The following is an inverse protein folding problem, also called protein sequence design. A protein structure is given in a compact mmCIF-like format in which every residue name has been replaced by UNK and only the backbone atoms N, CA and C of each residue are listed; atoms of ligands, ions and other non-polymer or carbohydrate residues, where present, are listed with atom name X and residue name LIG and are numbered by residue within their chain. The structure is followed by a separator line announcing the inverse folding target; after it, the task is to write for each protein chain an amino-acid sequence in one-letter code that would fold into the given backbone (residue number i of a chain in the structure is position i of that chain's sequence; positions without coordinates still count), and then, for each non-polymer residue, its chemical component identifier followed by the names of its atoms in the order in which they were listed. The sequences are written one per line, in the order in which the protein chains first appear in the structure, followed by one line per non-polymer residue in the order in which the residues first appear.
data_IF_298408392695
#
_entry.id   IF_298408392695
#
_cell.length_a   1.000
_cell.length_b   1.000
_cell.length_c   1.000
_cell.angle_alpha   90.00
_cell.angle_beta   90.00
_cell.angle_gamma   90.00
#
_symmetry.space_group_name_H-M   'P 1'
#
loop_
_entity.id
_entity.type
_entity.pdbx_description
1 polymer ?
#
# COMPACT_ATOMS: atom_id res chain seq x y z
N UNK A 1 -5.51 -0.26 -0.10
CA UNK A 1 -6.16 0.20 1.51
C UNK A 1 -4.90 1.61 2.09
N UNK A 2 -5.70 2.71 1.94
CA UNK A 2 -4.53 3.70 2.90
C UNK A 2 -4.08 3.18 3.79
N UNK A 3 -2.73 2.65 3.42
CA UNK A 3 -2.22 3.07 5.15
C UNK A 3 -1.23 3.75 5.86
N UNK A 4 -2.18 4.56 6.25
CA UNK A 4 -2.42 5.66 7.02
C UNK A 4 -1.74 5.48 8.71
N UNK A 5 -1.35 4.24 8.77
CA UNK A 5 -0.51 3.65 9.67
C UNK A 5 0.48 4.53 10.18
N UNK A 6 1.41 4.27 9.00
CA UNK A 6 3.00 4.89 9.44
C UNK A 6 2.84 6.35 9.89
N UNK A 7 1.66 7.23 8.93
CA UNK A 7 1.36 8.99 8.85
C UNK A 7 1.32 9.20 10.51
N UNK A 8 0.32 8.13 10.92
CA UNK A 8 -0.59 8.60 12.38
C UNK A 8 0.71 8.12 13.31
N UNK A 9 1.85 7.28 12.98
CA UNK A 9 2.58 6.81 14.37
C UNK A 9 3.63 8.11 13.91
N UNK A 10 4.11 8.72 13.34
CA UNK A 10 5.21 9.78 12.90
C UNK A 10 4.21 11.07 13.58
N UNK A 11 3.01 10.87 13.08
CA UNK A 11 2.01 12.08 13.88
C UNK A 11 1.96 12.38 15.35
N UNK A 12 1.71 11.05 16.08
CA UNK A 12 1.62 11.50 16.78
C UNK A 12 2.65 10.79 18.55
N UNK A 13 3.39 10.12 17.51
CA UNK A 13 4.28 9.18 18.52
C UNK A 13 6.14 9.89 18.06
N UNK A 14 6.26 10.06 16.90
CA UNK A 14 7.45 10.47 16.20
C UNK A 14 7.65 12.17 16.15
N UNK A 15 8.11 13.00 15.18
CA UNK A 15 8.52 14.42 15.11
C UNK A 15 7.16 15.01 14.84
N UNK A 16 6.19 14.65 14.83
CA UNK A 16 5.02 15.37 14.41
C UNK A 16 4.60 15.26 13.02
N UNK A 17 3.37 15.93 12.70
CA UNK A 17 2.92 16.02 11.31
C UNK A 17 3.68 17.16 10.44
N UNK A 18 4.42 17.99 11.15
CA UNK A 18 4.79 19.05 10.22
C UNK A 18 6.21 18.78 9.41
N UNK A 19 6.81 18.22 10.33
CA UNK A 19 8.03 17.40 10.20
C UNK A 19 8.60 16.10 9.21
N UNK A 20 6.84 15.44 9.29
CA UNK A 20 6.58 14.95 8.31
C UNK A 20 6.02 15.10 7.14
N UNK A 21 5.28 16.04 6.74
CA UNK A 21 4.97 16.96 6.14
C UNK A 21 6.77 17.08 5.28
N UNK A 22 7.14 17.81 5.49
CA UNK A 22 8.36 18.81 5.23
C UNK A 22 9.24 17.22 4.53
N UNK A 23 9.25 16.00 5.18
CA UNK A 23 10.13 14.83 4.57
C UNK A 23 9.36 14.20 3.40
N UNK A 24 7.87 14.20 3.41
CA UNK A 24 7.34 14.03 2.18
C UNK A 24 7.23 15.01 1.16
N UNK A 25 7.15 16.40 1.43
CA UNK A 25 7.87 17.21 0.64
C UNK A 25 9.19 17.11 -0.22
N UNK A 26 10.08 17.06 0.76
CA UNK A 26 11.39 16.57 0.36
C UNK A 26 11.38 15.22 -0.61
N UNK A 27 11.26 14.18 -0.50
CA UNK A 27 10.74 13.45 -0.97
C UNK A 27 10.18 13.55 -2.37
N UNK A 28 8.91 14.12 -2.64
CA UNK A 28 8.03 15.16 -3.80
C UNK A 28 9.33 15.45 -4.78
N UNK A 29 9.97 16.22 -4.24
CA UNK A 29 10.72 16.81 -4.96
C UNK A 29 12.50 16.11 -5.45
N UNK A 30 12.32 15.02 -5.03
CA UNK A 30 13.55 14.17 -5.23
C UNK A 30 14.83 14.93 -4.29
N UNK A 31 14.80 15.31 -3.75
CA UNK A 31 15.65 15.73 -2.61
C UNK A 31 16.42 14.60 -1.95
N UNK A 32 14.95 13.56 -1.05
CA UNK A 32 15.70 12.79 -0.59
C UNK A 32 15.22 11.68 -1.21
N UNK A 33 15.72 10.18 -0.98
CA UNK A 33 14.71 9.20 -1.43
C UNK A 33 13.75 8.62 -0.03
N UNK A 34 12.93 7.83 -0.73
CA UNK A 34 11.39 7.75 -0.08
C UNK A 34 12.29 6.73 0.88
N UNK A 35 13.00 6.01 1.02
CA UNK A 35 13.19 5.24 2.09
C UNK A 35 14.25 6.00 3.18
N UNK A 36 14.98 6.93 2.51
CA UNK A 36 15.40 7.79 3.93
C UNK A 36 14.50 8.67 4.44
N UNK A 37 13.97 9.09 3.71
CA UNK A 37 12.98 9.86 4.31
C UNK A 37 12.00 9.17 5.18
N UNK A 38 11.66 7.84 5.23
CA UNK A 38 10.80 6.91 5.55
C UNK A 38 11.24 6.63 6.91
N UNK A 39 12.87 6.55 6.56
CA UNK A 39 13.66 5.53 7.65
C UNK A 39 13.73 6.87 8.72
N UNK A 40 13.96 7.86 8.38
CA UNK A 40 14.04 9.44 9.09
C UNK A 40 12.53 9.47 10.34
N UNK A 41 11.28 9.10 9.24
CA UNK A 41 10.09 9.58 10.18
C UNK A 41 9.81 8.31 10.94
N UNK A 42 10.33 7.01 10.97
CA UNK A 42 9.71 5.93 11.69
C UNK A 42 11.20 5.68 12.87
N UNK A 43 12.75 6.21 12.66
CA UNK A 43 13.74 6.70 13.60
C UNK A 43 12.75 7.55 14.49
N UNK A 44 12.27 8.42 14.56
CA UNK A 44 11.80 9.62 15.39
C UNK A 44 10.99 9.22 16.46
N UNK A 45 10.68 7.40 16.27
CA UNK A 45 9.83 7.20 17.17
C UNK A 45 10.33 6.06 18.30
N UNK A 46 10.40 6.44 19.66
CA UNK A 46 10.68 5.86 21.09
C UNK A 46 9.74 4.99 21.77
N UNK A 47 8.46 4.62 21.21
CA UNK A 47 7.80 4.33 21.56
C UNK A 47 8.12 2.60 21.41
N UNK A 48 7.60 1.66 22.41
CA UNK A 48 7.74 0.07 21.78
C UNK A 48 6.82 -0.14 21.31
N UNK A 49 7.48 -1.10 20.05
CA UNK A 49 6.68 -1.91 18.83
C UNK A 49 5.51 -2.34 19.23
N UNK A 50 5.29 -3.12 20.41
CA UNK A 50 4.33 -3.24 20.80
C UNK A 50 2.76 -2.31 21.11
N UNK A 51 3.54 -1.23 21.52
CA UNK A 51 2.31 -0.25 22.20
C UNK A 51 2.51 0.43 20.68
N UNK A 52 2.93 0.77 19.49
CA UNK A 52 2.59 1.44 18.19
C UNK A 52 1.73 0.66 17.26
N UNK A 53 1.70 -0.66 17.51
CA UNK A 53 0.53 -1.46 16.82
C UNK A 53 -0.52 -1.73 17.82
N UNK A 54 -0.66 -1.25 19.25
CA UNK A 54 -1.65 -1.20 19.73
C UNK A 54 -1.96 -0.07 19.69
N UNK A 55 -1.45 1.32 19.64
CA UNK A 55 -1.90 2.02 18.95
C UNK A 55 -2.60 2.56 17.73
N UNK A 56 -2.39 2.34 16.58
CA UNK A 56 -2.40 1.90 15.26
C UNK A 56 -4.00 1.27 15.68
N UNK A 57 -3.95 0.02 16.01
CA UNK A 57 -5.37 -0.60 16.09
C UNK A 57 -6.80 -0.37 16.83
N UNK A 58 -6.19 0.86 17.74
CA UNK A 58 -7.06 1.74 18.55
C UNK A 58 -7.59 2.42 17.47
N UNK A 59 -7.06 3.30 16.55
CA UNK A 59 -7.22 4.92 15.97
C UNK A 59 -7.72 4.59 14.51
N UNK A 60 -6.84 3.72 14.28
CA UNK A 60 -6.94 3.55 12.34
C UNK A 60 -8.14 2.93 12.04
N UNK A 61 -9.00 3.58 11.68
CA UNK A 61 -10.50 2.74 10.92
C UNK A 61 -10.08 2.52 8.96
N UNK A 62 -10.20 1.12 9.41
CA UNK A 62 -10.05 0.59 7.89
C UNK A 62 -10.91 1.08 6.88
N UNK A 63 -11.30 1.03 5.44
CA UNK A 63 -12.36 1.13 5.03
C UNK A 63 -12.86 -0.40 4.78
N UNK A 64 -14.46 0.41 5.14
CA UNK A 64 -15.61 -0.99 5.75
C UNK A 64 -15.69 -2.19 4.36
N UNK A 65 -15.74 -1.34 3.34
CA UNK A 65 -15.82 -2.09 1.98
C UNK A 65 -14.73 -3.18 2.12
N UNK A 66 -13.64 -3.06 2.00
CA UNK A 66 -12.34 -4.12 1.76
C UNK A 66 -12.52 -5.35 2.09
N UNK A 67 -13.49 -6.13 3.48
CA UNK A 67 -14.09 -6.53 3.61
C UNK A 67 -14.71 -7.70 2.80
N UNK A 68 -15.67 -6.27 2.44
CA UNK A 68 -16.94 -7.02 1.62
C UNK A 68 -15.81 -7.56 0.36
N UNK A 69 -15.31 -6.99 -0.70
CA UNK A 69 -13.88 -7.10 -1.32
C UNK A 69 -13.06 -8.31 -0.85
N UNK A 70 -12.68 -8.80 0.68
CA UNK A 70 -12.15 -9.60 0.66
C UNK A 70 -12.74 -11.45 0.69
N UNK A 71 -13.77 -11.14 1.21
CA UNK A 71 -15.08 -12.20 1.47
C UNK A 71 -15.51 -12.48 -0.36
N UNK A 72 -15.69 -11.41 -0.88
CA UNK A 72 -15.75 -12.26 -2.44
C UNK A 72 -14.42 -12.69 -2.89
N UNK A 73 -13.46 -12.36 -2.85
CA UNK A 73 -12.20 -12.53 -3.87
C UNK A 73 -12.29 -13.86 -2.90
N UNK A 74 -12.33 -13.90 -2.02
CA UNK A 74 -11.92 -15.71 -1.36
C UNK A 74 -13.10 -17.10 -1.99
N UNK A 75 -14.28 -16.05 -1.71
CA UNK A 75 -15.40 -17.13 -2.54
C UNK A 75 -15.04 -17.35 -4.00
N UNK A 76 -14.28 -16.59 -4.43
CA UNK A 76 -14.17 -16.63 -5.94
C UNK A 76 -12.37 -17.03 -6.70
N UNK A 77 -12.06 -17.06 -5.23
CA UNK A 77 -10.23 -18.11 -5.69
C UNK A 77 -9.82 -16.44 -6.31
N UNK A 78 -9.91 -15.20 -5.83
CA UNK A 78 -9.10 -14.37 -6.28
C UNK A 78 -7.91 -13.96 -5.25
N UNK A 79 -6.87 -14.09 -5.49
CA UNK A 79 -6.08 -13.75 -4.77
C UNK A 79 -5.53 -12.63 -4.84
N UNK A 80 -5.25 -12.35 -3.60
CA UNK A 80 -5.04 -10.71 -2.72
C UNK A 80 -3.54 -10.92 -1.82
N UNK A 81 -2.43 -9.90 -2.51
CA UNK A 81 -1.26 -9.43 -2.09
C UNK A 81 -1.28 -7.83 -1.87
N UNK A 82 -1.20 -7.96 -0.58
CA UNK A 82 -0.69 -6.53 0.12
C UNK A 82 1.03 -6.63 0.00
N UNK A 83 0.90 -5.46 -0.80
CA UNK A 83 2.40 -4.88 -1.23
C UNK A 83 2.43 -3.56 -0.50
N UNK A 84 2.86 -3.26 0.60
CA UNK A 84 2.98 -2.25 1.21
C UNK A 84 4.51 -1.88 1.81
N UNK A 85 4.98 -0.56 1.64
CA UNK A 85 6.35 0.13 2.44
C UNK A 85 5.38 -0.11 4.12
N UNK A 86 4.81 -0.75 4.57
CA UNK A 86 4.65 -0.97 6.07
C UNK A 86 4.96 -1.62 6.52
N UNK A 87 5.00 -2.10 7.56
CA UNK A 87 5.67 -3.08 8.32
C UNK A 87 4.68 -4.86 8.34
N UNK A 88 4.99 -5.66 8.18
CA UNK A 88 4.47 -6.95 8.29
C UNK A 88 3.35 -7.07 9.36
N UNK A 89 4.17 -6.60 10.75
CA UNK A 89 3.47 -6.98 11.66
C UNK A 89 1.84 -6.38 12.14
N UNK A 90 2.22 -4.89 12.10
CA UNK A 90 1.57 -3.56 11.75
C UNK A 90 0.08 -3.95 10.68
N UNK A 91 0.59 -4.68 9.54
CA UNK A 91 -0.36 -4.73 8.40
C UNK A 91 -1.20 -6.10 8.65
N UNK A 92 -0.56 -7.12 9.40
CA UNK A 92 -1.31 -8.15 9.92
C UNK A 92 -2.44 -7.89 10.89
N UNK A 93 -1.62 -6.80 12.10
CA UNK A 93 -2.62 -7.07 12.83
C UNK A 93 -3.56 -6.06 13.15
N UNK A 94 -3.80 -4.98 11.80
CA UNK A 94 -5.07 -4.25 11.28
C UNK A 94 -5.46 -5.10 10.35
N UNK A 95 -5.69 -6.17 9.75
CA UNK A 95 -6.28 -6.86 8.98
C UNK A 95 -6.75 -7.98 10.07
N UNK A 96 -6.50 -8.28 10.92
CA UNK A 96 -7.01 -9.08 11.65
C UNK A 96 -7.87 -8.40 12.56
N UNK A 97 -8.33 -7.26 12.79
CA UNK A 97 -8.91 -6.45 13.87
C UNK A 97 -10.16 -6.02 12.55
N UNK A 98 -9.83 -5.76 11.53
CA UNK A 98 -11.17 -5.57 10.53
C UNK A 98 -11.65 -6.48 9.94
N UNK A 99 -11.49 -7.71 9.94
CA UNK A 99 -11.56 -9.20 9.79
C UNK A 99 -12.43 -9.85 10.63
N UNK A 100 -12.25 -9.68 12.11
CA UNK A 100 -12.48 -10.38 13.13
C UNK A 100 -11.41 -12.19 13.40
N UNK A 101 -10.79 -12.18 12.54
CA UNK A 101 -10.20 -13.43 12.42
C UNK A 101 -8.97 -13.88 11.28
N UNK A 102 -7.76 -14.28 11.54
CA UNK A 102 -6.72 -14.68 10.83
C UNK A 102 -6.92 -14.85 8.84
N UNK A 103 -6.56 -13.83 7.95
CA UNK A 103 -6.52 -13.50 6.93
C UNK A 103 -6.09 -15.07 5.92
N UNK A 104 -6.83 -15.65 5.36
CA UNK A 104 -6.63 -16.99 4.94
C UNK A 104 -6.27 -16.72 3.21
N UNK A 105 -6.89 -15.37 2.53
CA UNK A 105 -6.41 -15.59 1.01
C UNK A 105 -5.60 -13.99 0.90
N UNK A 106 -4.73 -13.41 1.88
CA UNK A 106 -4.09 -12.23 1.48
C UNK A 106 -2.59 -12.49 2.25
N UNK A 107 -1.68 -12.86 1.01
CA UNK A 107 -0.23 -12.58 1.04
C UNK A 107 0.28 -10.96 1.62
N UNK A 108 1.05 -11.08 2.31
CA UNK A 108 1.47 -9.75 2.91
C UNK A 108 3.10 -10.00 2.65
N UNK A 109 3.45 -8.67 1.61
CA UNK A 109 4.77 -8.39 1.27
C UNK A 109 5.31 -7.19 1.68
N UNK A 110 5.95 -6.90 2.76
CA UNK A 110 6.07 -5.62 3.36
C UNK A 110 7.46 -5.84 3.90
N UNK A 111 7.95 -4.34 4.45
CA UNK A 111 9.25 -4.70 5.50
C UNK A 111 9.03 -5.19 6.35
N UNK A 112 9.90 -5.47 7.62
CA UNK A 112 9.76 -6.06 8.71
C UNK A 112 10.30 -4.96 9.60
N UNK A 113 10.44 -5.68 10.96
CA UNK A 113 10.83 -5.15 12.51
C UNK A 113 11.88 -5.45 12.64
N UNK A 114 13.14 -4.79 12.86
CA UNK A 114 14.23 -5.68 13.65
C UNK A 114 14.60 -4.55 14.46
N UNK A 115 15.20 -5.01 15.48
CA UNK A 115 16.26 -5.11 16.81
C UNK A 115 16.98 -3.61 16.32
N UNK A 116 17.41 -2.59 17.22
CA UNK A 116 17.83 -1.23 17.14
C UNK A 116 18.91 -1.56 17.83
N UNK A 117 19.97 -1.96 17.62
CA UNK A 117 20.95 -1.47 18.35
C UNK A 117 21.24 -3.00 19.48
N UNK A 118 20.70 -3.86 19.31
CA UNK A 118 20.33 -5.18 20.04
C UNK A 118 19.45 -5.48 20.91
N UNK A 119 18.84 -3.78 21.41
CA UNK A 119 17.11 -3.77 21.71
C UNK A 119 16.32 -4.93 22.54
N UNK A 120 15.63 -5.20 22.72
CA UNK A 120 14.29 -5.59 22.46
C UNK A 120 13.50 -4.65 21.77
N UNK A 121 13.11 -4.80 20.76
CA UNK A 121 11.73 -4.64 20.17
C UNK A 121 10.42 -3.80 20.85
N UNK A 122 10.59 -4.46 21.70
CA UNK A 122 9.15 -3.66 22.61
C UNK A 122 9.67 -3.45 23.64
N UNK A 123 11.10 -2.66 23.25
CA UNK A 123 11.92 -1.48 24.64
C UNK A 123 12.19 0.12 24.22
N UNK A 124 11.76 1.43 24.90
CA UNK A 124 11.99 2.25 24.08
C UNK A 124 12.81 2.51 23.64
N UNK A 125 12.52 2.80 22.33
CA UNK A 125 13.93 2.97 21.09
C UNK A 125 14.48 1.61 20.63
N UNK A 126 13.64 0.72 20.81
CA UNK A 126 14.31 -1.10 21.06
C UNK A 126 14.39 -1.13 19.34
N UNK A 127 13.15 -0.71 18.25
CA UNK A 127 12.80 -0.88 16.80
C UNK A 127 13.90 -0.28 16.17
N UNK A 128 13.87 -0.96 14.65
CA UNK A 128 13.69 -0.20 13.77
C UNK A 128 13.35 -0.95 12.46
N UNK A 129 13.49 -0.38 11.09
CA UNK A 129 12.44 -0.59 10.26
C UNK A 129 13.70 -1.54 9.47
N UNK A 130 13.13 -2.84 9.21
CA UNK A 130 14.09 -4.02 8.12
C UNK A 130 13.97 -3.76 6.70
N UNK A 131 14.23 -2.85 5.91
CA UNK A 131 13.52 -2.70 4.88
C UNK A 131 13.36 -4.28 3.73
N UNK A 132 12.62 -4.22 2.98
CA UNK A 132 12.26 -5.42 2.01
C UNK A 132 13.62 -5.34 0.76
N UNK A 133 14.11 -4.76 0.34
CA UNK A 133 15.16 -4.48 -0.56
C UNK A 133 16.08 -3.59 -0.44
N UNK A 134 16.96 -3.40 -0.93
CA UNK A 134 17.83 -1.97 -1.23
C UNK A 134 17.36 -1.33 -1.95
N UNK A 135 16.60 -0.88 -3.07
CA UNK A 135 16.18 0.14 -3.56
C UNK A 135 16.00 1.37 -2.69
N UNK A 136 15.93 2.55 -3.72
CA UNK A 136 15.59 3.68 -2.71
C UNK A 136 13.77 4.04 -2.72
N UNK A 137 12.97 2.97 -2.58
CA UNK A 137 11.76 2.94 -1.91
C UNK A 137 12.24 1.73 -0.77
N UNK A 138 12.96 0.89 -0.72
CA UNK A 138 13.13 0.05 0.77
C UNK A 138 12.37 -0.91 0.24
N UNK A 139 10.85 -0.87 -0.49
CA UNK A 139 10.20 -2.12 -1.18
C UNK A 139 9.51 -1.59 -2.39
N UNK A 140 10.57 -1.57 -3.53
CA UNK A 140 10.39 -1.63 -5.16
C UNK A 140 9.59 -3.16 -5.31
N UNK A 141 8.08 -2.67 -5.08
CA UNK A 141 6.90 -3.31 -5.38
C UNK A 141 7.09 -3.93 -6.73
N UNK A 142 7.51 -3.33 -7.71
CA UNK A 142 7.72 -4.11 -9.15
C UNK A 142 8.48 -5.46 -9.39
N UNK A 143 9.19 -5.83 -8.16
CA UNK A 143 9.80 -6.41 -8.05
C UNK A 143 9.10 -7.96 -7.91
N UNK A 144 8.18 -7.56 -7.00
CA UNK A 144 6.84 -8.41 -7.15
C UNK A 144 6.17 -8.66 -7.95
N UNK A 145 5.70 -8.07 -8.90
CA UNK A 145 4.90 -8.20 -9.38
C UNK A 145 5.72 -8.56 -11.20
N UNK A 146 6.86 -7.85 -11.16
CA UNK A 146 7.30 -8.12 -12.73
C UNK A 146 7.54 -10.34 -13.41
N UNK A 147 7.29 -11.04 -12.22
CA UNK A 147 7.34 -12.66 -12.50
C UNK A 147 5.98 -12.77 -13.14
N UNK A 148 4.96 -12.08 -12.88
CA UNK A 148 3.87 -12.52 -13.17
C UNK A 148 3.22 -11.40 -14.76
N UNK A 149 4.01 -10.26 -14.91
CA UNK A 149 4.39 -9.92 -16.11
C UNK A 149 4.80 -9.91 -17.05
N UNK A 150 5.66 -10.75 -16.51
CA UNK A 150 6.56 -11.40 -17.74
C UNK A 150 6.13 -12.65 -18.73
N UNK A 151 5.01 -13.03 -17.98
CA UNK A 151 3.93 -14.62 -18.26
C UNK A 151 4.00 -14.10 -19.72
N UNK A 152 3.62 -14.32 -20.85
CA UNK A 152 2.95 -14.61 -21.89
C UNK A 152 1.25 -13.98 -21.78
N UNK A 153 0.62 -12.75 -22.27
CA UNK A 153 -0.22 -12.24 -21.72
C UNK A 153 -1.50 -13.09 -22.17
N UNK A 154 -1.64 -14.34 -23.02
CA UNK A 154 -2.57 -15.65 -23.07
C UNK A 154 -2.70 -16.25 -21.68
N UNK A 155 -1.56 -16.45 -21.09
CA UNK A 155 -1.03 -17.37 -19.66
C UNK A 155 -1.61 -16.71 -18.69
N UNK A 156 -1.19 -15.18 -18.52
CA UNK A 156 -0.83 -15.18 -17.01
C UNK A 156 -2.41 -14.11 -16.72
N UNK A 157 -2.52 -14.16 -15.34
CA UNK A 157 -3.69 -13.24 -14.98
C UNK A 157 -3.43 -12.23 -15.24
N UNK A 158 -4.91 -11.26 -15.39
CA UNK A 158 -5.00 -10.21 -15.29
C UNK A 158 -4.10 -9.36 -13.63
N UNK A 159 -3.27 -8.52 -13.94
CA UNK A 159 -2.75 -7.84 -12.84
C UNK A 159 -3.35 -6.60 -12.63
N UNK A 160 -4.30 -6.22 -11.76
CA UNK A 160 -4.91 -5.18 -10.67
C UNK A 160 -3.85 -4.72 -9.56
N UNK A 161 -4.06 -3.35 -9.87
CA UNK A 161 -3.40 -2.80 -8.22
C UNK A 161 -4.05 -1.86 -7.70
N UNK A 162 -4.20 -1.14 -6.28
CA UNK A 162 -4.75 -0.34 -6.10
C UNK A 162 -3.56 0.15 -5.09
N UNK A 163 -3.47 1.87 -5.34
CA UNK A 163 -2.54 2.55 -4.35
C UNK A 163 -3.02 3.92 -4.21
N UNK A 164 -2.25 4.43 -3.51
CA UNK A 164 -2.48 5.90 -3.53
C UNK A 164 -1.11 6.88 -3.00
N UNK A 165 0.24 6.44 -2.80
CA UNK A 165 1.18 6.90 -2.67
C UNK A 165 2.54 7.17 -3.73
N UNK A 166 3.63 8.02 -3.35
CA UNK A 166 5.04 7.88 -4.24
C UNK A 166 5.49 6.63 -4.07
N UNK A 167 5.35 5.13 -3.58
CA UNK A 167 6.14 4.20 -3.60
C UNK A 167 5.38 3.02 -4.10
N UNK A 168 4.08 4.01 -4.44
CA UNK A 168 3.09 2.75 -5.76
C UNK A 168 3.58 2.81 -7.12
N UNK A 169 4.35 3.98 -7.41
CA UNK A 169 4.90 4.52 -8.45
C UNK A 169 5.27 3.01 -9.27
N UNK A 170 6.10 2.30 -8.95
CA UNK A 170 6.69 1.22 -9.50
C UNK A 170 6.02 0.23 -9.58
N UNK A 171 4.84 -0.16 -8.89
CA UNK A 171 3.79 -1.46 -9.43
C UNK A 171 2.94 -0.56 -10.36
N UNK A 172 2.70 0.41 -10.52
CA UNK A 172 2.11 1.14 -11.38
C UNK A 172 2.04 0.69 -12.69
N UNK A 173 2.88 0.75 -13.42
CA UNK A 173 4.14 0.51 -14.37
C UNK A 173 3.89 -0.70 -14.86
N UNK A 174 3.61 -1.81 -13.84
CA UNK A 174 3.69 -3.15 -14.38
C UNK A 174 2.40 -3.89 -13.82
N UNK A 175 1.05 -3.17 -14.53
CA UNK A 175 0.11 -4.01 -13.52
C UNK A 175 -1.11 -3.49 -14.75
N UNK A 176 -2.07 -4.41 -15.59
CA UNK A 176 -2.37 -3.98 -16.70
C UNK A 176 -3.83 -2.98 -16.33
N UNK A 177 -4.38 -2.41 -14.45
CA UNK A 177 -5.27 -1.47 -14.49
C UNK A 177 -4.75 -1.50 -13.06
N UNK A 178 -4.69 0.23 -13.10
CA UNK A 178 -4.09 1.07 -12.18
C UNK A 178 -5.58 1.71 -11.31
N UNK A 179 -5.79 1.31 -9.94
CA UNK A 179 -6.80 2.22 -9.38
C UNK A 179 -5.62 3.29 -8.10
N UNK A 180 -6.05 4.48 -8.38
CA UNK A 180 -5.33 5.17 -7.67
C UNK A 180 -6.69 5.88 -7.05
N UNK A 181 -6.07 6.16 -5.36
CA UNK A 181 -6.98 6.93 -4.69
C UNK A 181 -7.17 8.22 -4.71
N UNK A 182 -8.28 8.88 -5.02
CA UNK A 182 -8.54 10.00 -5.11
C UNK A 182 -7.99 10.91 -4.27
N UNK A 183 -7.97 12.23 -4.55
CA UNK A 183 -7.15 13.27 -3.58
C UNK A 183 -5.90 12.95 -3.18
N UNK A 184 -5.22 11.80 -3.59
CA UNK A 184 -3.84 11.10 -3.30
C UNK A 184 -2.38 11.57 -4.22
N UNK A 185 -1.86 11.34 -3.77
CA UNK A 185 -0.21 12.09 -4.34
C UNK A 185 -0.19 10.87 -5.93
N UNK A 186 -0.64 9.99 -5.61
CA UNK A 186 -0.35 8.70 -6.81
C UNK A 186 -0.99 9.50 -7.68
N UNK A 187 -2.05 10.00 -8.18
CA UNK A 187 -2.91 10.84 -8.66
C UNK A 187 -2.34 11.66 -9.47
N UNK A 188 -1.73 12.26 -8.29
CA UNK A 188 -0.93 13.77 -9.21
C UNK A 188 0.47 13.42 -9.87
N UNK A 189 1.04 11.90 -9.45
CA UNK A 189 2.38 11.55 -10.23
C UNK A 189 1.53 10.98 -11.56
N UNK A 190 0.52 10.64 -11.63
CA UNK A 190 0.58 9.26 -12.74
C UNK A 190 -0.24 10.59 -13.79
N UNK A 191 -0.60 11.69 -13.23
CA UNK A 191 -1.12 12.91 -14.32
C UNK A 191 0.38 13.30 -14.47
N UNK A 192 1.08 13.47 -13.96
CA UNK A 192 2.46 14.16 -14.49
C UNK A 192 2.96 13.55 -15.20
N UNK A 193 2.98 11.75 -15.22
CA UNK A 193 3.94 11.13 -16.10
C UNK A 193 3.21 10.35 -16.74
N UNK A 194 2.02 10.72 -17.34
CA UNK A 194 1.24 10.03 -18.20
C UNK A 194 0.73 8.24 -18.08
N UNK A 195 0.75 8.10 -16.64
CA UNK A 195 0.52 6.71 -16.16
C UNK A 195 -0.90 6.68 -16.31
N UNK A 196 -1.62 5.61 -16.90
CA UNK A 196 -2.92 5.53 -17.08
C UNK A 196 -3.46 4.87 -16.07
N UNK A 197 -4.59 5.41 -15.26
CA UNK A 197 -5.28 4.95 -13.91
C UNK A 197 -6.41 5.17 -14.01
N UNK A 198 -7.12 4.61 -12.81
CA UNK A 198 -8.77 4.91 -13.00
C UNK A 198 -8.88 5.24 -11.11
N UNK A 199 -9.38 6.12 -10.73
CA UNK A 199 -9.68 6.74 -9.39
C UNK A 199 -11.11 5.77 -8.84
N UNK A 200 -10.44 5.78 -7.28
CA UNK A 200 -11.71 5.47 -6.47
C UNK A 200 -11.50 5.84 -5.42
N UNK A 201 -12.64 5.68 -4.69
CA UNK A 201 -12.80 6.23 -3.19
C UNK A 201 -12.75 5.57 -1.85
N UNK A 202 -13.75 4.36 -2.21
CA UNK A 202 -13.45 2.97 -1.31
C UNK A 202 -13.22 2.02 -2.48
N UNK A 203 -13.22 0.94 -1.36
CA UNK A 203 -13.24 -0.32 -2.19
C UNK A 203 -14.32 -1.29 -2.74
N UNK A 204 -15.33 -0.49 -2.55
CA UNK A 204 -16.80 -0.90 -3.23
C UNK A 204 -16.50 -0.67 -4.74
N UNK A 205 -15.76 0.48 -5.55
CA UNK A 205 -15.84 0.42 -6.24
C UNK A 205 -14.90 -0.73 -6.99
N UNK A 206 -13.55 -0.66 -6.68
CA UNK A 206 -12.85 -1.27 -7.13
C UNK A 206 -13.20 -3.04 -7.14
N UNK A 207 -14.28 -3.36 -5.70
CA UNK A 207 -15.23 -4.77 -6.23
C UNK A 207 -16.03 -5.04 -7.46
N UNK A 208 -16.33 -4.07 -7.16
CA UNK A 208 -17.77 -4.04 -8.44
C UNK A 208 -16.88 -4.23 -9.65
N UNK A 209 -15.68 -2.92 -10.31
CA UNK A 209 -14.88 -3.25 -11.42
C UNK A 209 -14.14 -4.68 -11.68
N UNK A 210 -13.80 -5.25 -10.46
CA UNK A 210 -13.10 -6.64 -10.61
C UNK A 210 -14.30 -7.96 -10.73
N UNK A 211 -15.44 -7.70 -10.18
CA UNK A 211 -16.23 -8.62 -9.97
C UNK A 211 -16.73 -8.53 -11.68
N UNK A 212 -17.03 -7.35 -12.23
CA UNK A 212 -17.51 -7.35 -13.76
C UNK A 212 -16.07 -7.68 -14.63
N UNK A 213 -15.48 -7.61 -14.57
CA UNK A 213 -13.76 -8.33 -15.03
C UNK A 213 -14.45 -10.02 -14.90
N UNK A 214 -14.35 -10.15 -13.67
CA UNK A 214 -14.37 -11.72 -13.54
C UNK A 214 -15.62 -12.32 -14.06
N UNK A 215 -16.63 -11.66 -14.26
CA UNK A 215 -17.59 -12.11 -14.71
C UNK A 215 -18.21 -11.75 -16.88
N UNK A 216 -17.23 -11.66 -17.04
CA UNK A 216 -17.09 -11.50 -18.18
C UNK A 216 -18.15 -10.32 -18.93
N UNK A 217 -18.66 -9.36 -17.86
CA UNK A 217 -19.49 -7.90 -17.96
C UNK A 217 -19.07 -6.94 -18.71
N UNK A 218 -17.92 -6.85 -18.53
CA UNK A 218 -16.57 -6.20 -19.20
C UNK A 218 -15.40 -6.06 -19.50
N UNK A 219 -14.84 -5.38 -20.40
CA UNK A 219 -13.01 -5.83 -20.51
C UNK A 219 -12.09 -4.98 -20.14
N UNK A 220 -10.90 -5.22 -20.20
CA UNK A 220 -9.82 -3.80 -19.49
C UNK A 220 -9.87 -3.05 -20.48
N UNK A 221 -9.88 -3.02 -22.11
CA UNK A 221 -10.28 -2.28 -22.56
C UNK A 221 -11.76 -1.09 -22.55
N UNK A 222 -12.74 -1.59 -22.46
CA UNK A 222 -13.55 -0.86 -21.87
C UNK A 222 -13.03 0.28 -20.79
N UNK A 223 -12.97 -1.06 -19.48
CA UNK A 223 -12.39 0.39 -18.04
C UNK A 223 -11.31 0.80 -18.62
N UNK A 224 -10.26 1.10 -19.31
CA UNK A 224 -9.14 2.26 -19.79
C UNK A 224 -9.84 2.71 -20.42
N UNK A 225 -10.92 2.37 -21.30
CA UNK A 225 -11.37 3.52 -22.42
C UNK A 225 -11.94 4.55 -21.34
N UNK A 226 -13.43 3.73 -20.50
CA UNK A 226 -14.26 4.67 -19.51
C UNK A 226 -13.13 6.38 -18.45
N UNK A 227 -11.62 5.49 -18.61
CA UNK A 227 -10.63 6.21 -17.98
C UNK A 227 -10.35 7.68 -18.35
N UNK A 228 -10.28 7.19 -19.30
CA UNK A 228 -9.72 8.77 -20.56
C UNK A 228 -10.79 9.63 -21.03
N UNK A 229 -11.93 9.34 -20.23
CA UNK A 229 -13.10 10.61 -20.33
C UNK A 229 -13.31 11.52 -18.51
N UNK A 230 -12.77 10.83 -17.82
CA UNK A 230 -12.88 11.17 -16.24
C UNK A 230 -11.55 12.15 -15.92
N UNK A 231 -10.65 11.67 -17.03
CA UNK A 231 -9.45 12.52 -16.57
C UNK A 231 -9.00 13.84 -17.60
N UNK A 232 -9.78 14.32 -18.36
CA UNK A 232 -10.34 15.40 -18.87
C UNK A 232 -11.12 17.01 -18.52
#
# INVERSE_FOLDING_TARGET
MPLVGNDHLTDHLGFGAVERSARNTAILEGKITFRDGFREMLDSIDTPFDECVEFLCQRVTLDPHFTEFYNWAKNNNVPVVVLSSGMVPIIHALLVKLLGHEPENIQIVANQVASRDGKDINSKGGWQIDFHDNSHFGHDKSLEIRPYAAIPKSDRPILLYAGDGVSDISAARQTDLLFAKKGHDLTIICKRDNIPYTTFEDWSSILSTTRDLLEGKTTLDDVIAAQKHDNK
#
